data_IF_311221445626
#
_entry.id   IF_311221445626
#
_cell.length_a   1.000
_cell.length_b   1.000
_cell.length_c   1.000
_cell.angle_alpha   90.00
_cell.angle_beta   90.00
_cell.angle_gamma   90.00
#
_symmetry.space_group_name_H-M   'P 1'
#
loop_
_entity.id
_entity.type
_entity.pdbx_description
1 polymer ?
#
# COMPACT_ATOMS: atom_id res chain seq x y z
N UNK A 1 3.82 -14.55 14.77
CA UNK A 1 5.55 -15.59 15.17
C UNK A 1 6.71 -14.87 15.27
N UNK A 2 6.72 -13.43 14.37
CA UNK A 2 8.21 -12.57 14.87
C UNK A 2 7.89 -12.63 16.26
N UNK A 3 7.14 -12.10 17.16
CA UNK A 3 6.92 -10.92 18.16
C UNK A 3 7.06 -12.08 19.17
N UNK A 4 6.92 -13.84 18.90
CA UNK A 4 7.21 -14.54 19.79
C UNK A 4 8.85 -15.18 19.86
N UNK A 5 9.23 -15.09 18.37
CA UNK A 5 10.18 -15.65 18.07
C UNK A 5 11.14 -14.41 18.85
N UNK A 6 11.31 -13.23 19.38
CA UNK A 6 11.87 -12.22 19.52
C UNK A 6 12.11 -12.61 21.14
N UNK A 7 11.13 -13.20 21.94
CA UNK A 7 10.61 -13.05 22.98
C UNK A 7 11.85 -14.47 23.56
N UNK A 8 11.80 -15.45 22.77
CA UNK A 8 12.41 -16.72 22.83
C UNK A 8 13.90 -16.91 22.27
N UNK A 9 14.18 -15.28 21.69
CA UNK A 9 15.74 -15.37 21.31
C UNK A 9 15.95 -16.12 19.75
N UNK A 10 15.15 -16.48 18.96
CA UNK A 10 14.98 -17.26 18.09
C UNK A 10 14.44 -16.86 16.71
N UNK A 11 14.48 -15.43 16.78
CA UNK A 11 15.52 -14.91 15.18
C UNK A 11 16.21 -14.71 14.33
N UNK A 12 15.85 -15.23 13.34
CA UNK A 12 17.16 -15.43 11.75
C UNK A 12 17.62 -14.39 11.97
N UNK A 13 19.27 -14.52 11.32
CA UNK A 13 19.84 -13.34 10.97
C UNK A 13 19.61 -12.79 10.09
N UNK A 14 18.61 -12.50 9.08
CA UNK A 14 17.78 -11.94 8.80
C UNK A 14 16.49 -12.18 8.14
N UNK A 15 15.60 -11.15 8.41
CA UNK A 15 14.02 -11.78 8.31
C UNK A 15 13.09 -10.73 7.40
N UNK A 16 11.79 -10.77 7.23
CA UNK A 16 11.14 -10.02 6.80
C UNK A 16 10.42 -9.31 7.52
N UNK A 17 10.51 -7.57 7.97
CA UNK A 17 9.21 -6.75 8.56
C UNK A 17 8.63 -5.99 7.88
N UNK A 18 7.29 -6.06 8.34
CA UNK A 18 6.22 -4.93 7.57
C UNK A 18 6.63 -3.65 8.09
N UNK A 19 6.79 -2.40 6.90
CA UNK A 19 7.42 -1.35 7.29
C UNK A 19 6.85 -0.65 8.28
N UNK A 20 5.59 -0.95 8.78
CA UNK A 20 5.03 -0.47 9.98
C UNK A 20 5.12 -0.40 11.26
N UNK A 21 5.78 -1.93 11.42
CA UNK A 21 6.58 -2.68 12.62
C UNK A 21 7.93 -1.79 12.86
N UNK A 22 9.07 -1.35 11.93
CA UNK A 22 9.80 -1.36 11.79
C UNK A 22 10.33 -0.57 12.78
N UNK A 23 10.09 0.57 13.42
CA UNK A 23 9.90 1.55 14.12
C UNK A 23 9.94 0.43 15.91
N UNK A 24 8.85 -0.07 15.75
CA UNK A 24 8.29 -1.42 17.19
C UNK A 24 9.47 -1.63 17.47
N UNK A 25 10.41 -2.57 16.21
CA UNK A 25 11.17 -3.49 16.58
C UNK A 25 12.66 -2.64 16.53
N UNK A 26 12.80 -1.80 16.02
CA UNK A 26 14.00 -1.08 16.43
C UNK A 26 14.06 -0.59 18.23
N UNK A 27 13.05 0.05 18.34
CA UNK A 27 12.88 0.58 19.68
C UNK A 27 12.91 -0.87 20.84
N UNK A 28 12.66 -2.00 20.21
CA UNK A 28 12.54 -3.21 21.02
C UNK A 28 14.28 -3.96 21.03
N UNK A 29 14.86 -2.85 20.34
CA UNK A 29 16.36 -4.11 20.18
C UNK A 29 16.09 -5.44 19.29
N UNK A 30 15.27 -5.45 18.72
CA UNK A 30 14.81 -6.85 18.00
C UNK A 30 15.71 -6.90 17.05
N UNK A 31 16.03 -5.43 16.34
CA UNK A 31 16.71 -5.38 14.42
C UNK A 31 18.14 -4.39 15.02
N UNK A 32 18.74 -4.68 14.24
CA UNK A 32 19.74 -3.33 14.30
C UNK A 32 19.59 -2.92 13.06
N UNK A 33 20.54 -1.48 13.49
CA UNK A 33 20.91 -0.47 12.05
C UNK A 33 21.61 -1.24 11.22
N UNK A 34 21.39 -1.04 9.37
CA UNK A 34 21.85 -1.71 8.28
C UNK A 34 22.70 -0.49 7.39
N UNK A 35 22.50 1.08 7.83
CA UNK A 35 23.05 1.92 6.96
C UNK A 35 24.20 1.90 6.62
N UNK A 36 25.46 1.71 7.66
CA UNK A 36 26.71 1.59 7.37
C UNK A 36 27.64 0.57 6.43
N UNK A 37 26.26 -0.53 6.37
CA UNK A 37 26.97 -2.04 5.47
C UNK A 37 26.42 -1.15 4.01
N UNK A 38 25.56 -0.05 3.72
CA UNK A 38 25.53 0.28 2.30
C UNK A 38 26.00 1.74 1.98
N UNK A 39 26.27 1.76 0.32
CA UNK A 39 26.66 3.32 0.08
C UNK A 39 25.44 4.19 -0.40
N UNK A 40 26.47 5.20 0.03
CA UNK A 40 24.81 6.22 -0.45
C UNK A 40 24.47 6.53 -1.73
N UNK A 41 25.41 5.97 -3.21
CA UNK A 41 24.79 5.45 -3.80
C UNK A 41 23.83 4.53 -4.54
N UNK A 42 24.04 3.12 -3.93
CA UNK A 42 23.23 2.14 -3.68
C UNK A 42 22.02 2.47 -2.75
N UNK A 43 22.06 3.84 -1.92
CA UNK A 43 20.50 3.42 -1.34
C UNK A 43 20.06 4.85 -1.86
N UNK A 44 20.49 5.75 -2.67
CA UNK A 44 19.97 7.25 -3.94
C UNK A 44 19.01 5.63 -4.91
N UNK A 45 19.16 4.65 -5.26
CA UNK A 45 18.48 4.21 -6.12
C UNK A 45 17.30 3.89 -5.53
N UNK A 46 16.96 4.03 -4.50
CA UNK A 46 15.81 3.20 -3.81
C UNK A 46 14.70 3.92 -3.50
N UNK A 47 13.23 4.12 -3.87
CA UNK A 47 12.03 5.01 -3.61
C UNK A 47 12.45 5.69 -2.44
N UNK A 48 11.83 6.71 -2.34
CA UNK A 48 12.59 7.82 -0.89
C UNK A 48 11.18 6.91 0.02
N UNK A 49 10.24 6.29 -0.06
CA UNK A 49 8.91 5.45 0.98
C UNK A 49 9.73 4.42 1.06
N UNK A 50 10.64 3.82 1.10
CA UNK A 50 11.41 2.27 1.04
C UNK A 50 12.48 3.25 2.11
N UNK A 51 12.98 4.27 2.02
CA UNK A 51 14.22 4.66 2.78
C UNK A 51 13.59 5.10 4.03
N UNK A 52 12.19 5.68 3.98
CA UNK A 52 11.83 6.46 5.04
C UNK A 52 11.28 5.61 5.87
N UNK A 53 10.51 4.31 5.39
CA UNK A 53 9.85 3.57 6.32
C UNK A 53 10.78 2.69 7.18
N UNK A 54 12.10 2.31 6.43
CA UNK A 54 13.00 1.57 6.59
C UNK A 54 13.95 2.62 7.98
N UNK A 55 13.44 3.30 8.02
CA UNK A 55 14.40 4.93 9.13
C UNK A 55 13.45 5.21 10.28
N UNK A 56 14.80 4.82 11.12
CA UNK A 56 13.72 5.19 12.51
C UNK A 56 15.03 5.35 13.64
N UNK A 57 14.49 6.86 14.17
CA UNK A 57 16.18 7.60 15.16
C UNK A 57 16.76 7.98 13.87
N UNK A 58 17.10 8.42 12.91
CA UNK A 58 18.18 8.47 11.43
C UNK A 58 18.72 7.62 11.56
N UNK A 59 18.52 6.58 11.53
CA UNK A 59 18.98 5.13 11.66
C UNK A 59 18.23 4.30 10.88
N UNK A 60 18.85 3.66 9.24
CA UNK A 60 18.06 2.81 8.64
C UNK A 60 18.18 1.75 8.96
N UNK A 61 17.25 0.96 9.56
CA UNK A 61 16.90 -0.07 9.91
C UNK A 61 16.57 -1.49 9.26
N UNK A 62 16.05 -1.07 7.91
CA UNK A 62 15.12 -2.29 6.81
C UNK A 62 15.63 -1.91 5.08
N UNK A 63 15.43 -2.55 4.46
CA UNK A 63 15.48 -2.27 2.87
C UNK A 63 14.12 -2.85 2.36
N UNK A 64 13.49 -2.93 1.82
CA UNK A 64 12.50 -3.24 0.60
C UNK A 64 12.67 -3.60 -0.59
N UNK A 65 12.28 -5.03 -1.34
CA UNK A 65 12.78 -5.45 -2.37
C UNK A 65 11.52 -4.83 -3.85
N UNK A 66 10.06 -4.49 -2.89
CA UNK A 66 9.42 -4.38 -3.64
C UNK A 66 8.34 -2.60 -2.85
N UNK A 67 7.77 -2.12 -3.65
CA UNK A 67 6.50 -1.02 -2.90
C UNK A 67 5.30 -1.74 -3.14
N UNK A 68 4.66 -0.65 -2.39
CA UNK A 68 3.55 -1.24 -2.78
C UNK A 68 2.32 0.45 -2.64
N UNK A 69 1.18 0.50 -3.70
CA UNK A 69 0.43 1.43 -3.81
C UNK A 69 -1.06 0.82 -3.41
N UNK A 70 -1.92 1.89 -3.35
CA UNK A 70 -3.45 1.44 -3.35
C UNK A 70 -3.95 2.60 -4.56
N UNK A 71 -5.37 1.38 -5.37
CA UNK A 71 -6.24 2.27 -5.99
C UNK A 71 -7.73 1.65 -5.93
N UNK A 72 -8.20 2.13 -7.07
CA UNK A 72 -9.16 1.91 -7.29
C UNK A 72 -9.39 0.81 -8.65
N UNK A 73 -9.75 -0.45 -8.22
CA UNK A 73 -9.76 -1.57 -9.38
C UNK A 73 -11.30 -1.50 -9.67
N UNK A 74 -12.18 -1.62 -10.94
CA UNK A 74 -12.91 -1.47 -11.74
C UNK A 74 -13.43 -2.56 -12.84
N UNK A 75 -14.50 -3.31 -12.84
CA UNK A 75 -14.93 -3.67 -13.80
C UNK A 75 -15.23 -3.03 -14.97
N UNK A 76 -14.36 -3.03 -15.86
CA UNK A 76 -14.30 -2.27 -17.65
C UNK A 76 -15.90 -2.44 -18.17
N UNK A 77 -16.23 -4.01 -18.27
CA UNK A 77 -17.59 -4.00 -19.51
C UNK A 77 -18.91 -3.41 -18.37
N UNK A 78 -18.67 -3.41 -16.39
CA UNK A 78 -19.54 -3.15 -15.77
C UNK A 78 -19.77 -1.10 -16.04
N UNK A 79 -18.51 -0.97 -16.51
CA UNK A 79 -18.23 0.21 -16.81
C UNK A 79 -18.88 1.12 -18.06
N UNK A 80 -18.29 0.61 -18.55
CA UNK A 80 -19.17 0.41 -20.48
C UNK A 80 -20.40 0.46 -20.39
N UNK A 81 -21.14 -0.61 -19.98
CA UNK A 81 -22.65 -0.84 -19.82
C UNK A 81 -23.31 0.45 -19.11
N UNK A 82 -22.66 0.72 -18.04
CA UNK A 82 -23.31 1.93 -17.29
C UNK A 82 -22.69 2.92 -17.85
N UNK A 83 -21.83 3.66 -18.98
CA UNK A 83 -21.88 4.75 -19.47
C UNK A 83 -20.75 5.32 -18.36
N UNK A 84 -19.90 5.22 -17.88
CA UNK A 84 -19.18 5.74 -16.17
C UNK A 84 -17.85 6.09 -17.34
N UNK A 85 -17.18 6.94 -17.84
CA UNK A 85 -15.94 6.89 -17.71
C UNK A 85 -15.05 7.14 -16.43
N UNK A 86 -13.89 6.03 -16.88
CA UNK A 86 -13.01 6.16 -15.26
C UNK A 86 -12.20 7.37 -15.35
N UNK A 87 -11.26 7.55 -13.49
CA UNK A 87 -10.64 8.73 -13.53
C UNK A 87 -9.28 8.23 -14.17
N UNK A 88 -8.20 9.44 -14.58
CA UNK A 88 -6.69 8.51 -14.82
C UNK A 88 -5.78 9.00 -13.95
N UNK A 89 -4.81 9.05 -14.38
CA UNK A 89 -3.65 9.00 -13.32
C UNK A 89 -3.68 10.49 -12.97
N UNK A 90 -3.95 11.11 -13.59
CA UNK A 90 -3.42 12.92 -13.67
C UNK A 90 -4.80 13.62 -13.28
N UNK A 91 -5.90 12.88 -12.85
CA UNK A 91 -7.40 13.50 -12.62
C UNK A 91 -8.19 12.54 -12.02
N UNK A 92 -7.66 12.06 -10.92
CA UNK A 92 -8.22 11.16 -9.68
C UNK A 92 -10.01 11.35 -9.41
N UNK A 93 -10.78 10.69 -9.19
CA UNK A 93 -11.90 11.41 -8.78
C UNK A 93 -12.18 11.88 -7.83
N UNK A 94 -13.07 12.70 -6.80
CA UNK A 94 -13.58 13.34 -5.53
C UNK A 94 -14.52 12.14 -4.79
N UNK A 95 -14.06 11.85 -3.62
CA UNK A 95 -14.96 11.03 -2.87
C UNK A 95 -16.72 11.03 -3.15
N UNK A 96 -17.20 12.26 -3.84
CA UNK A 96 -18.51 11.87 -4.40
C UNK A 96 -18.63 11.03 -5.37
N UNK A 97 -17.72 11.80 -6.64
CA UNK A 97 -17.84 11.03 -8.11
C UNK A 97 -17.74 9.35 -7.71
N UNK A 98 -17.14 8.59 -6.83
CA UNK A 98 -16.62 7.39 -6.30
C UNK A 98 -18.10 6.84 -6.22
N UNK A 99 -18.65 7.51 -5.46
CA UNK A 99 -19.97 7.90 -4.65
C UNK A 99 -21.13 7.81 -5.45
N UNK A 100 -21.09 8.48 -6.69
CA UNK A 100 -22.06 8.51 -7.36
C UNK A 100 -21.76 7.33 -8.56
N UNK A 101 -20.90 6.97 -8.74
CA UNK A 101 -20.57 5.47 -9.82
C UNK A 101 -20.86 4.13 -8.94
N UNK A 102 -20.36 4.16 -7.89
CA UNK A 102 -20.93 3.23 -6.96
C UNK A 102 -22.20 3.17 -6.77
N UNK A 103 -23.11 3.88 -6.72
CA UNK A 103 -24.62 4.17 -6.36
C UNK A 103 -24.90 3.58 -7.94
N UNK A 104 -24.98 3.83 -9.20
CA UNK A 104 -25.05 3.84 -10.18
C UNK A 104 -25.01 1.95 -10.63
N UNK A 105 -23.64 1.75 -10.39
CA UNK A 105 -22.81 0.29 -10.05
C UNK A 105 -24.14 -0.74 -9.49
N UNK A 106 -23.92 -0.37 -8.29
CA UNK A 106 -24.87 -1.00 -7.19
C UNK A 106 -26.81 -1.63 -7.78
N UNK A 107 -26.59 -3.33 -8.02
CA UNK A 107 -27.99 -4.21 -8.20
C UNK A 107 -28.00 -4.76 -7.31
N UNK A 108 -29.14 -5.76 -7.16
CA UNK A 108 -29.51 -6.62 -6.24
C UNK A 108 -28.73 -7.63 -5.75
N UNK A 109 -27.64 -7.98 -6.73
CA UNK A 109 -26.60 -9.07 -7.06
C UNK A 109 -25.18 -8.82 -6.89
N UNK A 110 -25.04 -7.16 -6.77
CA UNK A 110 -23.67 -6.77 -7.00
C UNK A 110 -23.52 -5.49 -6.17
N UNK A 111 -22.62 -4.87 -5.21
CA UNK A 111 -22.32 -3.84 -4.53
C UNK A 111 -21.40 -3.14 -6.01
N UNK A 112 -22.00 -1.65 -5.48
CA UNK A 112 -20.70 -0.64 -6.25
C UNK A 112 -19.41 -0.63 -6.23
N UNK A 113 -18.84 -1.04 -4.62
CA UNK A 113 -17.38 -1.47 -4.54
C UNK A 113 -17.42 -2.17 -3.17
N UNK A 114 -16.35 -2.93 -3.14
CA UNK A 114 -15.81 -3.48 -2.17
C UNK A 114 -14.39 -2.70 -1.62
N UNK A 115 -14.58 -2.99 -0.45
CA UNK A 115 -13.18 -1.73 0.65
C UNK A 115 -13.28 -2.22 1.95
N UNK A 116 -12.62 -3.98 1.78
CA UNK A 116 -12.33 -4.38 3.40
C UNK A 116 -12.79 -3.52 4.37
N UNK A 117 -14.06 -3.45 4.77
CA UNK A 117 -14.70 -2.87 6.13
C UNK A 117 -14.84 -3.78 7.17
N UNK A 118 -14.63 -4.96 7.22
CA UNK A 118 -14.32 -5.55 8.22
C UNK A 118 -13.08 -6.14 8.65
N UNK A 119 -12.07 -5.53 8.21
CA UNK A 119 -10.52 -5.49 8.29
C UNK A 119 -10.37 -5.37 10.06
N UNK A 120 -10.02 -6.03 10.61
CA UNK A 120 -9.52 -5.69 12.10
C UNK A 120 -7.82 -5.52 12.24
N UNK A 121 -7.45 -5.07 11.29
CA UNK A 121 -5.61 -5.35 11.27
C UNK A 121 -5.44 -3.35 10.63
N UNK A 122 -4.13 -3.89 10.36
CA UNK A 122 -3.81 -2.42 9.20
C UNK A 122 -4.46 -1.83 8.19
N UNK A 123 -4.77 -2.93 7.81
CA UNK A 123 -5.58 -2.88 6.30
C UNK A 123 -6.59 -1.75 5.92
N UNK A 124 -7.35 -1.62 7.11
CA UNK A 124 -8.54 -0.48 7.43
C UNK A 124 -7.67 0.82 7.33
N UNK A 125 -6.95 0.75 7.82
CA UNK A 125 -5.85 1.99 7.99
C UNK A 125 -5.28 2.80 7.39
N UNK A 126 -4.23 1.49 6.40
CA UNK A 126 -3.35 1.44 4.95
C UNK A 126 -4.68 2.44 3.83
N UNK A 127 -5.87 1.71 3.89
CA UNK A 127 -6.78 1.90 2.45
C UNK A 127 -7.59 3.86 2.91
N UNK A 128 -7.53 4.09 4.50
CA UNK A 128 -8.24 4.95 4.83
C UNK A 128 -7.29 6.33 5.27
N UNK A 129 -6.39 5.86 5.36
CA UNK A 129 -5.39 7.33 5.96
C UNK A 129 -4.84 8.31 4.09
N UNK A 130 -4.86 8.03 3.15
CA UNK A 130 -4.67 8.86 2.18
C UNK A 130 -5.69 9.39 1.78
N UNK A 131 -6.80 9.15 1.92
CA UNK A 131 -8.07 10.02 1.90
C UNK A 131 -8.08 11.00 3.30
N UNK A 132 -7.80 10.72 4.61
CA UNK A 132 -7.43 11.89 5.40
C UNK A 132 -6.28 12.63 4.91
N UNK A 133 -5.23 12.24 4.42
CA UNK A 133 -3.54 13.17 4.28
C UNK A 133 -4.49 14.30 3.13
N UNK A 134 -5.12 13.60 1.56
CA UNK A 134 -5.92 14.22 0.86
C UNK A 134 -5.95 15.43 1.32
N UNK A 135 -7.06 15.79 2.83
CA UNK A 135 -7.45 16.95 3.14
C UNK A 135 -6.52 17.99 3.72
N UNK A 136 -4.84 17.63 3.10
CA UNK A 136 -3.99 18.43 3.84
C UNK A 136 -3.95 18.42 5.67
N UNK A 137 -4.37 17.16 5.80
CA UNK A 137 -4.53 16.94 7.25
C UNK A 137 -3.39 15.58 7.65
N UNK A 138 -3.49 15.31 9.22
CA UNK A 138 -3.19 13.95 9.31
C UNK A 138 -3.40 13.52 10.32
N UNK A 139 -3.45 12.39 10.89
CA UNK A 139 -3.74 11.54 12.42
C UNK A 139 -2.46 11.75 13.80
N UNK A 140 -1.87 12.00 13.71
CA UNK A 140 -1.09 12.74 14.32
C UNK A 140 -0.98 14.29 14.26
N UNK A 141 -0.18 14.97 15.24
CA UNK A 141 0.54 16.40 14.76
C UNK A 141 1.90 16.30 14.14
N UNK A 142 2.75 17.53 13.82
CA UNK A 142 4.35 16.87 13.11
C UNK A 142 5.28 16.47 13.99
N UNK A 143 4.87 16.46 14.80
CA UNK A 143 5.62 16.24 15.99
C UNK A 143 5.89 14.13 16.08
N UNK A 144 4.79 13.67 16.12
CA UNK A 144 4.13 12.60 16.12
C UNK A 144 3.54 12.25 18.18
N UNK A 145 3.42 13.35 18.62
CA UNK A 145 3.19 13.69 19.76
C UNK A 145 2.04 13.25 20.13
N UNK A 146 0.63 14.37 19.64
CA UNK A 146 -1.02 14.14 19.98
C UNK A 146 -1.19 13.95 18.70
N UNK A 147 -2.25 12.94 19.20
CA UNK A 147 -3.44 12.35 18.19
C UNK A 147 -4.50 13.66 18.75
N UNK A 148 -4.85 14.63 19.61
CA UNK A 148 -5.97 15.39 19.42
C UNK A 148 -6.17 16.65 18.63
N UNK A 149 -7.28 16.83 17.74
CA UNK A 149 -7.48 17.56 16.99
C UNK A 149 -7.19 17.15 15.56
N UNK A 150 -6.27 15.78 15.40
CA UNK A 150 -5.92 15.13 14.18
C UNK A 150 -7.09 13.92 14.05
N UNK A 151 -6.54 12.41 14.53
CA UNK A 151 -7.56 11.48 14.54
C UNK A 151 -8.83 11.69 14.73
N UNK A 152 -9.40 13.06 15.90
CA UNK A 152 -10.22 13.01 16.03
C UNK A 152 -10.95 14.13 15.48
N UNK A 153 -9.96 15.21 14.66
CA UNK A 153 -10.22 15.92 13.90
C UNK A 153 -11.16 15.92 12.28
N UNK A 154 -11.51 17.00 12.10
CA UNK A 154 -12.64 17.06 11.18
C UNK A 154 -12.28 15.99 9.49
N UNK A 155 -11.02 16.33 9.09
CA UNK A 155 -10.64 15.33 8.19
C UNK A 155 -10.56 13.90 8.21
N UNK A 156 -10.61 13.34 9.21
CA UNK A 156 -11.20 11.94 9.97
C UNK A 156 -12.23 11.61 9.88
N UNK A 157 -13.43 12.80 10.49
CA UNK A 157 -14.79 12.30 10.61
C UNK A 157 -15.28 12.71 9.30
N UNK A 158 -15.01 13.43 8.46
CA UNK A 158 -15.36 13.26 6.81
C UNK A 158 -15.52 11.98 6.37
N UNK A 159 -14.14 11.31 6.25
CA UNK A 159 -14.09 10.33 5.53
C UNK A 159 -14.65 9.15 6.23
N UNK A 160 -14.81 9.01 7.78
CA UNK A 160 -15.22 7.79 8.21
C UNK A 160 -17.10 8.00 8.28
N UNK A 161 -17.56 8.61 8.14
CA UNK A 161 -18.74 9.58 7.41
C UNK A 161 -19.21 8.67 6.53
N UNK A 162 -17.93 9.28 5.27
CA UNK A 162 -18.38 9.00 3.86
C UNK A 162 -18.68 7.30 4.24
N UNK A 163 -17.63 6.46 4.50
CA UNK A 163 -17.70 5.19 4.49
C UNK A 163 -18.93 4.62 5.46
N UNK A 164 -19.56 4.65 5.97
CA UNK A 164 -20.89 4.73 6.97
C UNK A 164 -21.80 5.02 5.58
N UNK A 165 -21.78 6.15 5.14
CA UNK A 165 -22.97 6.50 4.50
C UNK A 165 -22.91 5.48 3.02
N UNK A 166 -21.80 5.17 2.34
CA UNK A 166 -21.43 3.91 1.42
C UNK A 166 -22.17 2.36 2.00
N UNK A 167 -21.90 2.10 3.22
CA UNK A 167 -22.46 1.26 4.05
C UNK A 167 -23.82 1.40 4.11
N UNK A 168 -24.42 2.36 4.78
CA UNK A 168 -25.74 2.49 5.09
C UNK A 168 -26.57 2.68 3.50
N UNK A 169 -26.15 2.73 2.87
CA UNK A 169 -27.16 3.20 1.02
C UNK A 169 -26.63 1.68 0.39
N UNK A 170 -26.22 0.75 1.34
CA UNK A 170 -26.04 -0.15 0.52
C UNK A 170 -25.13 -0.30 -0.58
N UNK A 171 -24.13 0.30 -1.10
CA UNK A 171 -23.31 0.98 -2.04
C UNK A 171 -21.90 -0.12 -2.01
N UNK A 172 -21.47 -0.15 -0.34
CA UNK A 172 -20.15 -1.30 0.04
C UNK A 172 -20.85 -1.72 0.96
N UNK A 173 -20.59 -3.00 0.94
CA UNK A 173 -20.65 -4.34 1.63
C UNK A 173 -19.69 -4.17 3.32
N UNK A 174 -20.20 -3.77 4.14
CA UNK A 174 -19.80 -4.27 5.34
C UNK A 174 -18.97 -5.42 5.83
N UNK A 175 -19.61 -6.27 5.29
CA UNK A 175 -18.81 -7.96 5.37
C UNK A 175 -18.62 -8.41 3.98
N UNK A 176 -17.33 -7.75 3.30
CA UNK A 176 -17.64 -8.24 2.20
C UNK A 176 -17.46 -9.53 1.69
N UNK A 177 -18.15 -10.35 0.65
CA UNK A 177 -17.47 -11.74 0.39
C UNK A 177 -16.09 -11.67 0.09
N UNK A 178 -15.41 -13.05 -0.09
CA UNK A 178 -13.89 -13.45 -0.13
C UNK A 178 -14.17 -13.44 -2.15
N UNK A 179 -13.19 -12.92 -2.64
CA UNK A 179 -13.09 -12.22 -3.67
C UNK A 179 -14.01 -11.53 -4.50
N UNK A 180 -14.86 -11.05 -3.88
CA UNK A 180 -16.27 -10.18 -4.57
C UNK A 180 -16.52 -9.55 -5.83
N UNK A 181 -15.14 -8.57 -5.98
CA UNK A 181 -14.87 -8.01 -7.34
C UNK A 181 -14.52 -8.66 -8.27
N UNK A 182 -13.16 -9.98 -7.93
CA UNK A 182 -13.35 -11.04 -9.20
C UNK A 182 -14.33 -11.83 -9.33
N UNK A 183 -14.73 -12.39 -8.85
CA UNK A 183 -16.62 -12.89 -9.17
C UNK A 183 -17.48 -11.87 -9.85
N UNK A 184 -17.35 -10.59 -9.76
CA UNK A 184 -18.07 -9.56 -10.18
C UNK A 184 -19.62 -9.21 -9.50
N UNK A 185 -19.30 -10.00 -8.33
CA UNK A 185 -20.08 -9.14 -6.98
C UNK A 185 -19.62 -8.04 -6.66
N UNK A 186 -19.10 -7.35 -7.00
CA UNK A 186 -18.54 -5.96 -6.72
C UNK A 186 -17.99 -5.31 -8.24
N UNK A 187 -18.67 -4.18 -8.29
CA UNK A 187 -17.93 -3.71 -9.74
C UNK A 187 -17.03 -2.23 -9.75
N UNK A 188 -16.39 -2.23 -8.58
CA UNK A 188 -15.04 -1.67 -7.82
C UNK A 188 -14.58 -2.51 -7.28
N UNK A 189 -13.43 -1.97 -6.34
CA UNK A 189 -12.56 -2.64 -4.99
C UNK A 189 -11.69 -1.86 -4.97
N UNK A 190 -11.27 -1.71 -3.73
CA UNK A 190 -10.58 -0.62 -2.96
C UNK A 190 -9.40 -1.49 -2.37
N UNK A 191 -7.90 -1.81 -3.24
CA UNK A 191 -7.16 -2.58 -2.82
C UNK A 191 -5.40 -2.07 -3.22
N UNK A 192 -4.85 -3.36 -3.13
CA UNK A 192 -3.22 -2.76 -3.48
C UNK A 192 -2.63 -3.47 -4.67
N UNK A 193 -1.42 -3.01 -5.27
CA UNK A 193 -0.73 -3.33 -6.06
C UNK A 193 -0.30 -5.03 -6.10
N UNK A 194 -0.68 -5.83 -5.13
CA UNK A 194 -0.85 -6.82 -4.84
C UNK A 194 -2.04 -7.92 -5.46
N UNK A 195 -3.01 -6.83 -5.91
CA UNK A 195 -4.10 -7.31 -6.79
C UNK A 195 -3.91 -7.90 -8.04
N UNK A 196 -3.33 -7.28 -9.16
CA UNK A 196 -3.03 -7.86 -9.95
C UNK A 196 -2.62 -9.61 -10.87
N UNK A 197 -1.74 -9.83 -9.72
CA UNK A 197 -1.12 -11.32 -9.14
C UNK A 197 -2.57 -12.11 -9.48
N UNK A 198 -3.34 -11.87 -8.18
CA UNK A 198 -4.74 -12.21 -8.13
C UNK A 198 -5.47 -12.52 -9.14
N UNK A 199 -5.62 -11.17 -9.79
CA UNK A 199 -6.75 -11.08 -11.01
C UNK A 199 -6.48 -11.92 -11.91
N UNK A 200 -5.29 -12.38 -12.32
CA UNK A 200 -4.94 -13.14 -13.45
C UNK A 200 -5.03 -14.62 -13.78
N UNK A 201 -5.67 -15.02 -12.14
CA UNK A 201 -6.31 -16.68 -11.86
C UNK A 201 -8.00 -16.26 -12.75
N UNK A 202 -8.43 -15.20 -12.98
CA UNK A 202 -10.20 -15.03 -12.96
C UNK A 202 -9.77 -14.30 -14.79
N UNK A 203 -10.99 -14.50 -14.79
CA UNK A 203 -11.64 -14.07 -16.48
C UNK A 203 -12.57 -12.25 -16.18
N UNK A 204 -11.76 -11.57 -15.96
CA UNK A 204 -12.21 -10.29 -15.57
C UNK A 204 -12.05 -9.43 -16.55
N UNK A 205 -12.08 -8.11 -17.33
CA UNK A 205 -12.10 -6.99 -17.40
C UNK A 205 -12.03 -6.14 -17.24
N UNK A 206 -10.61 -5.78 -16.48
CA UNK A 206 -10.44 -4.94 -15.31
C UNK A 206 -9.58 -3.97 -15.62
N UNK A 207 -9.50 -2.51 -15.04
CA UNK A 207 -8.62 -1.41 -15.26
C UNK A 207 -8.92 -0.86 -13.70
N UNK A 208 -7.51 0.13 -13.79
CA UNK A 208 -7.48 0.81 -12.34
C UNK A 208 -7.47 2.35 -12.51
N UNK A 209 -7.57 2.64 -11.63
CA UNK A 209 -8.08 4.35 -11.02
C UNK A 209 -6.91 4.52 -9.95
N UNK A 210 -6.85 5.98 -9.64
CA UNK A 210 -5.41 6.31 -8.71
C UNK A 210 -6.57 6.74 -7.89
N UNK A 211 -6.15 6.20 -6.38
CA UNK A 211 -6.95 6.58 -4.67
C UNK A 211 -7.47 7.97 -5.22
N UNK A 212 -8.84 7.95 -4.82
CA UNK A 212 -10.01 9.55 -4.99
C UNK A 212 -9.27 10.36 -3.81
N UNK A 213 -9.52 11.65 -4.31
CA UNK A 213 -9.09 12.34 -3.45
C UNK A 213 -10.61 12.97 -2.05
N UNK A 214 -10.53 13.92 -1.25
CA UNK A 214 -11.70 13.75 -0.56
C UNK A 214 -12.80 14.83 -1.35
N UNK A 215 -12.00 16.32 -2.00
CA UNK A 215 -12.73 16.77 -2.95
C UNK A 215 -11.78 17.37 -3.97
N UNK A 216 -12.37 18.40 -4.92
CA UNK A 216 -11.58 19.19 -5.82
C UNK A 216 -10.48 20.12 -5.69
N UNK A 217 -10.50 20.72 -4.63
CA UNK A 217 -9.13 21.29 -3.53
C UNK A 217 -8.40 20.35 -2.94
N UNK A 218 -8.52 19.13 -2.78
CA UNK A 218 -7.61 17.84 -1.82
C UNK A 218 -6.11 17.76 -2.68
N UNK A 219 -5.22 17.49 -2.22
CA UNK A 219 -3.99 17.01 -2.90
C UNK A 219 -4.25 15.68 -2.91
N UNK A 220 -3.74 14.87 -4.00
CA UNK A 220 -3.87 13.37 -4.32
C UNK A 220 -2.63 12.57 -3.25
N UNK A 221 -3.06 11.51 -2.74
CA UNK A 221 -1.95 11.01 -1.72
C UNK A 221 -2.43 9.07 -1.86
N UNK A 222 -1.56 8.51 -1.96
CA UNK A 222 -1.81 7.12 -1.61
C UNK A 222 -0.96 6.42 -0.70
N UNK A 223 -1.05 5.44 -0.21
CA UNK A 223 -1.03 3.92 0.92
C UNK A 223 0.61 3.82 -0.32
N UNK A 224 1.92 3.87 0.66
CA UNK A 224 3.09 3.28 -0.09
C UNK A 224 3.73 2.73 1.32
N UNK A 225 4.75 2.12 0.66
CA UNK A 225 5.62 0.87 1.80
C UNK A 225 5.27 -0.43 1.62
N UNK A 226 6.02 -1.40 2.25
CA UNK A 226 6.07 -2.60 1.60
C UNK A 226 6.82 -3.73 3.12
N UNK A 227 6.77 -5.00 2.64
CA UNK A 227 7.40 -5.97 3.81
C UNK A 227 9.11 -5.73 3.59
N UNK A 228 9.86 -5.23 4.25
CA UNK A 228 11.42 -4.92 4.63
C UNK A 228 11.98 -6.24 4.66
N UNK A 229 13.27 -6.30 4.88
CA UNK A 229 14.71 -7.20 5.18
C UNK A 229 15.05 -6.25 6.52
N UNK A 230 15.12 -6.94 7.89
CA UNK A 230 15.88 -6.58 8.80
C UNK A 230 17.13 -7.32 9.13
N UNK A 231 18.12 -6.99 9.80
CA UNK A 231 19.28 -7.83 10.28
C UNK A 231 18.70 -8.01 11.73
N UNK A 232 18.57 -9.19 12.05
CA UNK A 232 18.04 -9.19 13.85
C UNK A 232 19.51 -9.30 14.81
N UNK A 233 18.99 -8.47 15.76
CA UNK A 233 19.76 -8.00 16.84
C UNK A 233 20.68 -9.25 17.10
N UNK A 234 20.29 -10.70 17.01
CA UNK A 234 20.74 -12.10 17.31
C UNK A 234 22.19 -12.30 16.41
N UNK A 235 21.65 -11.80 15.86
CA UNK A 235 23.04 -11.73 14.43
C UNK A 235 24.53 -11.39 14.94
N UNK A 236 25.19 -12.40 14.95
CA UNK A 236 26.91 -11.98 15.82
C UNK A 236 27.62 -11.45 14.60
N UNK A 237 28.53 -10.65 15.24
CA UNK A 237 29.02 -9.98 14.67
C UNK A 237 30.14 -10.44 13.39
N UNK A 238 30.47 -11.61 13.30
CA UNK A 238 31.59 -12.58 12.80
C UNK A 238 30.34 -12.62 11.26
N UNK A 239 28.48 -12.56 11.32
CA UNK A 239 27.90 -12.79 10.32
C UNK A 239 27.01 -11.55 9.66
N UNK A 240 27.31 -10.52 10.46
CA UNK A 240 26.71 -9.25 9.81
C UNK A 240 26.97 -8.88 8.65
N UNK A 241 28.53 -8.67 7.81
CA UNK A 241 28.54 -8.39 7.11
C UNK A 241 27.89 -9.98 5.69
N UNK A 242 28.16 -10.98 6.40
CA UNK A 242 27.29 -12.07 5.30
C UNK A 242 25.44 -11.69 5.40
N UNK A 243 25.01 -11.57 6.24
CA UNK A 243 23.32 -10.83 6.26
C UNK A 243 23.07 -9.59 5.63
N UNK A 244 23.99 -8.54 5.50
CA UNK A 244 24.16 -7.14 4.37
C UNK A 244 23.98 -7.82 3.77
N UNK A 245 24.83 -8.61 2.95
CA UNK A 245 24.96 -8.70 1.65
C UNK A 245 24.09 -9.45 1.27
N UNK A 246 23.14 -10.63 1.95
CA UNK A 246 21.96 -11.00 1.63
C UNK A 246 20.49 -10.05 1.17
N UNK A 247 20.85 -9.20 2.66
CA UNK A 247 19.77 -8.21 2.21
C UNK A 247 20.21 -7.16 0.84
N UNK A 248 21.49 -7.00 0.63
CA UNK A 248 21.54 -6.80 -0.95
C UNK A 248 21.67 -7.24 -2.20
N UNK A 249 21.32 -8.54 -1.83
CA UNK A 249 21.38 -9.37 -3.31
C UNK A 249 19.93 -9.47 -2.92
N UNK A 250 18.83 -9.35 -1.84
CA UNK A 250 17.39 -9.46 -2.11
C UNK A 250 16.78 -8.30 -2.43
N UNK A 251 17.57 -7.31 -2.33
CA UNK A 251 17.12 -5.87 -2.98
C UNK A 251 17.97 -5.21 -3.89
N UNK A 252 18.02 -6.02 -4.42
CA UNK A 252 18.87 -5.63 -6.03
C UNK A 252 18.12 -5.40 -6.91
N UNK A 253 18.50 -4.59 -7.83
CA UNK A 253 17.47 -4.34 -9.13
C UNK A 253 16.72 -5.12 -9.95
N UNK A 254 17.88 -6.33 -9.73
CA UNK A 254 17.19 -7.96 -10.40
C UNK A 254 16.34 -8.51 -9.56
N UNK A 255 16.54 -8.33 -8.36
CA UNK A 255 15.66 -9.06 -6.92
C UNK A 255 14.82 -8.36 -7.39
N UNK A 256 14.39 -7.34 -7.31
CA UNK A 256 12.90 -6.40 -7.33
C UNK A 256 12.09 -6.31 -8.94
N UNK A 257 12.91 -6.66 -9.62
CA UNK A 257 12.83 -7.15 -11.18
C UNK A 257 11.87 -8.63 -11.33
N UNK A 258 12.60 -9.34 -10.59
CA UNK A 258 11.97 -10.87 -10.63
C UNK A 258 10.81 -10.85 -9.43
N UNK A 259 10.65 -10.19 -8.47
CA UNK A 259 9.41 -9.94 -7.40
C UNK A 259 8.29 -9.27 -8.24
N UNK A 260 8.45 -8.58 -8.83
CA UNK A 260 7.63 -8.13 -10.21
C UNK A 260 6.95 -9.28 -10.93
N UNK A 261 7.86 -10.14 -11.47
CA UNK A 261 7.29 -11.13 -12.62
C UNK A 261 6.58 -12.02 -11.78
N UNK A 262 6.69 -12.35 -10.74
CA UNK A 262 6.33 -13.06 -9.70
C UNK A 262 4.66 -12.37 -8.73
N UNK A 263 5.03 -11.50 -8.54
CA UNK A 263 3.86 -11.03 -7.75
C UNK A 263 2.75 -9.69 -8.24
N UNK A 264 3.73 -9.26 -9.15
CA UNK A 264 3.05 -7.78 -10.30
C UNK A 264 3.12 -6.78 -9.34
N UNK A 265 3.83 -7.00 -8.44
CA UNK A 265 4.74 -5.51 -7.37
C UNK A 265 5.02 -4.70 -8.07
N UNK A 266 5.26 -3.22 -7.23
CA UNK A 266 6.23 -1.93 -8.05
C UNK A 266 7.11 -2.76 -7.08
N UNK A 267 8.44 -2.74 -7.99
CA UNK A 267 9.70 -2.68 -7.40
C UNK A 267 10.24 -1.27 -6.27
N UNK A 268 11.15 -1.97 -5.45
CA UNK A 268 11.58 -0.41 -4.30
C UNK A 268 12.48 0.79 -5.37
N UNK A 269 12.93 0.25 -6.43
CA UNK A 269 14.02 0.54 -6.60
C UNK A 269 13.48 1.38 -8.13
N UNK A 270 14.55 2.44 -8.28
CA UNK A 270 14.12 3.48 -9.92
C UNK A 270 14.78 2.76 -11.24
N UNK A 271 15.58 2.05 -10.61
CA UNK A 271 16.72 1.33 -12.01
C UNK A 271 15.76 -0.14 -12.12
N UNK A 272 15.01 -1.08 -11.20
CA UNK A 272 13.94 -1.54 -11.42
C UNK A 272 12.74 -1.32 -12.42
N UNK A 273 12.16 -0.20 -12.25
CA UNK A 273 11.10 0.58 -12.97
C UNK A 273 11.26 0.65 -14.30
N UNK A 274 12.85 0.98 -14.60
CA UNK A 274 13.52 1.40 -15.81
C UNK A 274 13.28 -0.14 -17.09
N UNK A 275 13.41 -1.33 -16.07
CA UNK A 275 13.54 -2.43 -16.71
C UNK A 275 11.86 -3.05 -16.68
N UNK A 276 10.98 -2.88 -16.50
CA UNK A 276 9.48 -3.39 -16.64
C UNK A 276 8.57 -2.29 -17.31
N UNK A 277 8.37 -2.38 -18.50
CA UNK A 277 7.24 -1.90 -19.27
C UNK A 277 6.03 -1.94 -18.90
N UNK A 278 5.72 -2.90 -18.18
CA UNK A 278 4.10 -2.35 -17.84
C UNK A 278 3.52 -1.25 -16.79
N UNK A 279 4.76 -0.94 -16.11
CA UNK A 279 4.58 -0.04 -15.28
C UNK A 279 4.43 1.46 -16.25
N UNK A 280 4.69 1.39 -17.56
CA UNK A 280 4.70 2.67 -18.40
C UNK A 280 3.23 2.59 -18.85
N UNK A 281 2.45 1.25 -19.28
CA UNK A 281 1.52 1.43 -19.67
C UNK A 281 0.53 1.26 -18.96
N UNK A 282 -1.23 1.40 -19.09
CA UNK A 282 -2.52 1.20 -18.48
C UNK A 282 -2.73 -0.21 -18.53
N UNK A 283 -2.98 -0.46 -16.82
CA UNK A 283 -3.62 0.27 -16.34
C UNK A 283 -2.41 0.22 -15.32
N UNK A 284 -1.32 -0.35 -15.00
CA UNK A 284 -0.23 -0.43 -13.79
C UNK A 284 0.21 1.17 -14.19
N UNK A 285 0.83 2.02 -14.61
CA UNK A 285 1.30 3.25 -14.82
C UNK A 285 0.33 4.16 -13.49
N UNK A 286 -1.01 3.36 -13.12
CA UNK A 286 -1.55 4.68 -12.29
C UNK A 286 -0.16 4.39 -10.33
N UNK A 287 0.01 2.80 -10.67
CA UNK A 287 1.06 2.47 -9.21
C UNK A 287 2.45 3.79 -10.19
N UNK A 288 3.08 4.12 -10.74
CA UNK A 288 4.02 4.53 -11.10
C UNK A 288 4.09 6.15 -11.07
N UNK A 289 2.72 6.19 -11.22
CA UNK A 289 2.40 8.51 -10.61
C UNK A 289 2.31 8.61 -9.33
N UNK A 290 1.46 7.00 -8.97
CA UNK A 290 1.71 7.78 -7.29
C UNK A 290 2.38 7.07 -6.22
N UNK A 291 3.31 6.78 -6.54
CA UNK A 291 5.07 6.39 -5.95
C UNK A 291 5.83 7.21 -6.25
#
# INVERSE_FOLDING_TARGET
>A
KVNAAITNGGLPDVFTVDGVAVAQYADANAIVPIGDYFKEDELADFNPSIIQQGTYNDELYTLGAMDSSVGIFYNKDMFEKAGIEPATAEKPWTLAQLEDAAKKLTTDDCYGITMSLDAKDETCIYFFLPLIYSQDSSVLDKDGETAEGFLNGDATKNVFNWIKEMADNGYASATPAENSFELGQAAMALTGSWEPGNLAKYDINWGLMPMPVYDENSTPASACGSWTFAMSSNCSDEKKEGAAELIRFMTSTDASARMYEANAMPPARSSAFEKIDAFNEEPLNVFSYQL
#
